data_IF_401526870568
#
_entry.id   IF_401526870568
#
_cell.length_a   1.000
_cell.length_b   1.000
_cell.length_c   1.000
_cell.angle_alpha   90.00
_cell.angle_beta   90.00
_cell.angle_gamma   90.00
#
_symmetry.space_group_name_H-M   'P 1'
#
loop_
_entity.id
_entity.type
_entity.pdbx_description
1 polymer ?
#
# COMPACT_ATOMS: atom_id res chain seq x y z
N UNK A 1 -1.52 15.63 28.57
CA UNK A 1 -2.24 16.47 27.59
C UNK A 1 -4.07 16.08 27.69
N UNK A 2 -4.62 16.21 28.49
CA UNK A 2 -6.28 15.54 27.88
C UNK A 2 -6.69 16.69 27.00
N UNK A 3 -7.04 16.18 26.09
CA UNK A 3 -8.35 17.03 25.08
C UNK A 3 -9.41 17.08 25.03
N UNK A 4 -9.49 18.33 24.49
CA UNK A 4 -11.11 19.24 25.29
C UNK A 4 -11.86 19.03 23.84
N UNK A 5 -12.97 19.73 24.67
CA UNK A 5 -14.18 19.39 23.28
C UNK A 5 -14.06 20.20 22.97
N UNK A 6 -13.86 21.62 23.05
CA UNK A 6 -13.22 22.73 22.03
C UNK A 6 -11.99 22.09 20.86
N UNK A 7 -11.15 21.45 21.25
CA UNK A 7 -10.07 20.74 20.37
C UNK A 7 -10.63 19.96 19.00
N UNK A 8 -12.01 19.08 19.56
CA UNK A 8 -12.52 17.85 18.58
C UNK A 8 -13.53 18.73 18.30
N UNK A 9 -14.27 19.62 18.20
CA UNK A 9 -15.07 20.35 17.34
C UNK A 9 -13.98 21.07 16.79
N UNK A 10 -13.50 21.95 16.72
CA UNK A 10 -12.43 22.36 15.84
C UNK A 10 -11.52 21.17 14.67
N UNK A 11 -11.02 20.72 15.34
CA UNK A 11 -10.71 19.29 14.42
C UNK A 11 -12.05 18.88 13.18
N UNK A 12 -12.81 18.54 13.95
CA UNK A 12 -14.03 17.91 13.22
C UNK A 12 -14.43 19.28 12.03
N UNK A 13 -14.72 20.91 12.76
CA UNK A 13 -14.52 21.50 11.26
C UNK A 13 -13.60 21.73 10.44
N UNK A 14 -12.48 21.25 10.62
CA UNK A 14 -11.25 21.62 9.97
C UNK A 14 -11.26 20.44 8.95
N UNK A 15 -11.29 18.60 9.29
CA UNK A 15 -11.54 17.66 8.02
C UNK A 15 -12.62 17.97 7.33
N UNK A 16 -13.84 17.89 8.09
CA UNK A 16 -15.45 17.92 7.12
C UNK A 16 -15.63 19.40 6.59
N UNK A 17 -15.17 19.12 5.02
CA UNK A 17 -14.58 20.65 4.42
C UNK A 17 -15.29 20.10 3.60
N UNK A 18 -16.43 21.17 3.10
CA UNK A 18 -17.50 20.78 1.49
C UNK A 18 -16.54 21.10 0.06
N UNK A 19 -14.99 21.66 0.33
CA UNK A 19 -14.58 22.02 -0.92
C UNK A 19 -14.00 20.56 -1.30
N UNK A 20 -13.35 19.49 -0.14
CA UNK A 20 -12.75 18.76 -0.20
C UNK A 20 -13.33 17.18 -0.22
N UNK A 21 -14.90 17.31 0.04
CA UNK A 21 -16.08 16.12 -0.21
C UNK A 21 -16.14 15.28 -1.79
N UNK A 22 -15.62 13.84 -1.35
CA UNK A 22 -16.19 12.99 -2.25
C UNK A 22 -17.50 12.72 -2.10
N UNK A 23 -18.32 12.03 -2.67
CA UNK A 23 -20.06 11.40 -2.09
C UNK A 23 -19.74 10.53 -3.23
N UNK A 24 -19.27 9.52 -3.04
CA UNK A 24 -19.53 7.91 -3.92
C UNK A 24 -21.08 7.23 -3.22
N UNK A 25 -21.96 6.74 -4.16
CA UNK A 25 -22.68 6.21 -4.07
C UNK A 25 -22.88 4.99 -5.57
N UNK A 26 -23.50 3.63 -4.46
CA UNK A 26 -23.28 2.77 -5.53
C UNK A 26 -24.96 1.62 -4.45
N UNK A 27 -25.74 1.37 -5.50
CA UNK A 27 -27.05 0.68 -5.35
C UNK A 27 -28.17 1.19 -6.13
N UNK A 28 -29.03 0.20 -5.82
CA UNK A 28 -30.65 0.57 -6.80
C UNK A 28 -31.05 1.80 -5.99
N UNK A 29 -30.46 3.07 -7.01
CA UNK A 29 -31.14 4.62 -6.28
C UNK A 29 -31.00 5.60 -7.61
N UNK A 30 -32.39 6.13 -7.67
CA UNK A 30 -32.31 7.00 -8.81
C UNK A 30 -31.80 8.07 -8.70
N UNK A 31 -31.00 9.10 -9.80
CA UNK A 31 -30.83 10.25 -9.46
C UNK A 31 -31.24 11.20 -8.86
N UNK A 32 -32.65 11.27 -8.70
CA UNK A 32 -33.25 12.30 -7.57
C UNK A 32 -32.96 11.69 -6.41
N UNK A 33 -33.18 10.79 -6.16
CA UNK A 33 -33.10 10.41 -4.65
C UNK A 33 -31.43 10.60 -4.05
N UNK A 34 -30.42 10.20 -4.97
CA UNK A 34 -29.41 10.74 -4.86
C UNK A 34 -29.33 12.32 -4.56
N UNK A 35 -29.67 12.81 -5.46
CA UNK A 35 -29.48 14.61 -5.27
C UNK A 35 -29.95 15.03 -3.65
N UNK A 36 -31.26 14.53 -3.59
CA UNK A 36 -31.79 14.53 -1.85
C UNK A 36 -30.67 14.06 -1.21
N UNK A 37 -30.68 12.84 -1.12
CA UNK A 37 -29.22 12.54 -0.07
C UNK A 37 -28.26 13.53 0.09
N UNK A 38 -27.75 13.49 -0.80
CA UNK A 38 -26.31 14.68 -1.09
C UNK A 38 -26.69 15.98 -0.37
N UNK A 39 -28.04 16.23 -1.02
CA UNK A 39 -28.05 17.67 -0.15
C UNK A 39 -28.36 17.64 1.14
N UNK A 40 -28.98 16.46 1.88
CA UNK A 40 -29.22 16.35 3.13
C UNK A 40 -27.80 16.17 4.10
N UNK A 41 -26.84 16.16 3.84
CA UNK A 41 -25.53 15.78 3.74
C UNK A 41 -24.75 16.88 3.78
N UNK A 42 -24.44 17.66 2.36
CA UNK A 42 -24.23 18.97 2.14
C UNK A 42 -24.21 19.88 3.10
N UNK A 43 -25.75 20.20 3.13
CA UNK A 43 -26.39 21.62 4.01
C UNK A 43 -26.36 21.43 5.58
N UNK A 44 -25.79 20.46 6.29
CA UNK A 44 -25.06 20.53 7.51
C UNK A 44 -24.08 20.43 7.15
N UNK A 45 -22.87 20.57 6.62
CA UNK A 45 -21.51 20.94 6.04
C UNK A 45 -21.35 22.24 6.67
N UNK A 46 -19.97 22.51 7.10
CA UNK A 46 -19.42 23.85 7.36
C UNK A 46 -18.25 24.16 5.80
N UNK A 47 -18.78 25.37 4.90
CA UNK A 47 -17.89 25.99 3.94
C UNK A 47 -16.60 26.27 5.02
N UNK A 48 -15.32 25.36 4.95
CA UNK A 48 -14.46 25.56 5.43
C UNK A 48 -13.06 25.52 4.81
N UNK A 49 -11.99 26.59 4.74
CA UNK A 49 -10.96 26.89 3.94
C UNK A 49 -10.31 25.64 3.61
N UNK A 50 -9.69 25.38 2.89
CA UNK A 50 -8.99 23.86 2.19
C UNK A 50 -8.20 23.72 3.06
N UNK A 51 -7.26 22.44 3.63
CA UNK A 51 -6.47 22.08 4.12
C UNK A 51 -5.23 22.15 2.94
N UNK A 52 -4.34 22.89 3.30
CA UNK A 52 -3.00 22.73 2.42
C UNK A 52 -2.15 21.41 2.60
N UNK A 53 -2.11 20.47 1.60
CA UNK A 53 -1.23 19.27 1.88
C UNK A 53 -0.12 19.35 2.13
N UNK A 54 0.28 18.79 3.31
CA UNK A 54 1.58 18.54 3.92
C UNK A 54 2.45 17.68 3.05
N UNK A 55 3.43 18.13 2.17
CA UNK A 55 4.24 17.02 1.51
C UNK A 55 5.33 16.29 2.62
N UNK A 56 5.83 15.20 2.43
CA UNK A 56 6.20 14.41 3.34
C UNK A 56 7.60 13.98 2.46
N UNK A 57 8.74 13.98 2.90
CA UNK A 57 9.92 13.71 2.39
C UNK A 57 10.34 12.49 3.13
N UNK A 58 10.41 11.39 3.13
CA UNK A 58 11.00 10.31 4.33
C UNK A 58 12.03 10.39 4.43
N UNK A 59 12.49 10.21 5.33
CA UNK A 59 14.28 10.06 5.64
C UNK A 59 14.83 8.87 5.97
N UNK A 60 15.95 8.51 5.73
CA UNK A 60 16.30 7.31 6.10
C UNK A 60 16.48 6.86 7.79
N UNK A 61 16.19 5.60 7.83
CA UNK A 61 16.84 5.80 9.33
C UNK A 61 16.66 4.38 9.44
N UNK A 62 17.65 3.95 10.41
CA UNK A 62 17.37 2.76 11.15
C UNK A 62 17.51 3.05 12.79
N UNK A 63 16.05 2.35 13.46
CA UNK A 63 15.53 2.45 14.65
C UNK A 63 14.88 1.68 15.22
N UNK A 64 15.67 1.24 16.12
CA UNK A 64 15.43 0.54 17.35
C UNK A 64 14.80 0.93 18.83
N UNK A 65 13.78 0.13 19.10
CA UNK A 65 12.90 0.86 20.35
C UNK A 65 12.76 -0.40 21.02
N UNK A 66 13.89 -0.34 22.46
CA UNK A 66 13.54 -1.73 23.54
C UNK A 66 12.19 -1.44 23.89
N UNK A 67 11.62 -2.53 24.16
CA UNK A 67 10.41 -3.45 24.45
C UNK A 67 10.57 -4.75 25.46
N UNK A 68 10.09 -4.60 26.29
CA UNK A 68 10.26 -5.93 27.05
C UNK A 68 8.80 -6.64 26.60
N UNK A 69 8.66 -7.58 25.52
CA UNK A 69 7.99 -8.49 24.87
C UNK A 69 8.92 -9.47 24.20
N UNK A 70 8.21 -10.83 24.11
CA UNK A 70 8.49 -12.21 23.66
C UNK A 70 8.89 -12.42 22.29
N UNK A 71 8.85 -11.00 21.77
CA UNK A 71 8.85 -10.98 20.14
C UNK A 71 8.96 -9.36 19.91
N UNK A 72 9.89 -9.50 18.32
CA UNK A 72 10.24 -8.03 18.07
C UNK A 72 9.07 -8.04 16.70
N UNK A 73 8.94 -6.94 16.60
CA UNK A 73 8.25 -6.35 15.51
C UNK A 73 8.89 -5.65 14.58
N UNK A 74 9.30 -5.72 13.06
CA UNK A 74 10.30 -5.19 12.12
C UNK A 74 9.53 -4.97 11.20
N UNK A 75 9.57 -3.35 10.92
CA UNK A 75 8.59 -2.71 9.47
C UNK A 75 10.45 -2.46 8.82
N UNK A 76 10.02 -2.80 7.28
CA UNK A 76 11.62 -1.83 6.35
C UNK A 76 10.41 -1.11 5.31
N UNK A 77 10.51 0.36 5.11
CA UNK A 77 10.48 0.96 4.24
C UNK A 77 11.28 1.58 2.90
N UNK A 78 10.45 1.51 1.92
CA UNK A 78 11.59 1.77 0.49
C UNK A 78 10.58 2.88 -0.15
N UNK A 79 11.00 4.19 -0.25
CA UNK A 79 10.56 5.09 -1.12
C UNK A 79 9.71 4.08 -2.74
N UNK A 80 8.56 4.06 -3.04
CA UNK A 80 7.51 3.72 -4.40
C UNK A 80 6.99 4.77 -4.80
N UNK A 81 6.29 4.18 -5.92
CA UNK A 81 5.88 5.09 -6.87
C UNK A 81 4.39 5.63 -6.34
N UNK A 82 3.84 7.25 -6.77
CA UNK A 82 2.69 7.25 -6.78
C UNK A 82 1.25 6.28 -7.31
N UNK A 83 -0.23 6.22 -7.04
CA UNK A 83 -0.96 5.75 -7.53
C UNK A 83 -1.25 5.99 -8.76
N UNK A 84 -1.20 7.14 -9.41
CA UNK A 84 -1.58 7.14 -10.80
C UNK A 84 -0.26 7.20 -12.07
N UNK A 85 0.68 6.89 -11.32
CA UNK A 85 2.14 6.95 -11.64
C UNK A 85 1.75 5.52 -13.06
N UNK A 86 2.15 5.64 -14.02
CA UNK A 86 2.02 4.63 -15.49
C UNK A 86 2.91 3.50 -15.17
N UNK A 87 3.78 3.62 -14.40
CA UNK A 87 4.59 2.13 -13.81
C UNK A 87 3.99 1.58 -12.79
N UNK A 88 3.08 2.14 -12.32
CA UNK A 88 2.35 1.39 -11.63
C UNK A 88 2.47 -0.13 -11.11
N UNK A 89 1.67 -0.50 -12.42
CA UNK A 89 1.35 -1.88 -12.46
C UNK A 89 2.58 -2.72 -12.57
N UNK A 90 3.79 -2.27 -12.74
CA UNK A 90 4.91 -3.25 -13.21
C UNK A 90 5.81 -3.39 -11.28
N UNK A 91 5.53 -2.22 -10.79
CA UNK A 91 5.78 -1.98 -9.73
C UNK A 91 4.54 -3.12 -8.19
N UNK A 92 3.62 -3.33 -8.89
CA UNK A 92 2.36 -4.22 -7.93
C UNK A 92 2.67 -5.52 -8.65
N UNK A 93 3.23 -6.03 -9.50
CA UNK A 93 3.87 -6.98 -10.29
C UNK A 93 5.12 -7.80 -9.26
N UNK A 94 5.94 -6.89 -9.54
CA UNK A 94 6.98 -6.84 -8.65
C UNK A 94 7.09 -7.07 -7.26
N UNK A 95 5.91 -6.32 -6.48
CA UNK A 95 5.67 -6.65 -5.36
C UNK A 95 4.81 -8.35 -4.77
N UNK A 96 4.22 -8.61 -5.54
CA UNK A 96 3.53 -9.59 -5.47
C UNK A 96 4.14 -11.24 -5.34
N UNK A 97 5.68 -10.82 -6.37
CA UNK A 97 6.47 -11.96 -6.34
C UNK A 97 7.55 -11.87 -5.18
N UNK A 98 7.29 -10.37 -4.75
CA UNK A 98 8.26 -10.07 -3.90
C UNK A 98 7.70 -11.00 -2.16
N UNK A 99 6.96 -10.04 -1.94
CA UNK A 99 6.26 -10.68 -0.71
C UNK A 99 4.45 -10.18 -0.85
N UNK A 100 3.70 -9.78 -1.87
CA UNK A 100 2.46 -9.36 -2.06
C UNK A 100 1.40 -10.60 -1.63
N UNK A 101 1.78 -11.74 -2.50
CA UNK A 101 0.92 -12.57 -2.89
C UNK A 101 0.69 -14.01 -1.28
N UNK A 102 1.50 -13.09 -0.72
CA UNK A 102 1.42 -14.97 0.94
C UNK A 102 2.50 -15.72 -0.06
N UNK A 103 1.86 -16.93 0.03
CA UNK A 103 2.34 -18.12 0.05
C UNK A 103 2.93 -18.22 -1.58
N UNK A 104 3.87 -18.49 -1.15
CA UNK A 104 4.66 -18.51 -3.30
C UNK A 104 5.89 -17.07 -3.45
N UNK A 105 5.78 -16.60 -2.40
CA UNK A 105 6.50 -15.08 -2.60
C UNK A 105 7.70 -15.42 -2.20
N UNK A 106 8.86 -14.55 -2.30
CA UNK A 106 10.16 -14.78 -2.00
C UNK A 106 9.92 -14.48 -0.24
N UNK A 107 9.97 -14.03 0.20
CA UNK A 107 10.22 -13.29 1.73
C UNK A 107 9.16 -14.25 2.41
N UNK A 108 8.36 -15.25 2.12
CA UNK A 108 7.54 -16.30 2.58
C UNK A 108 7.97 -17.20 2.48
N UNK A 109 8.62 -17.49 1.59
CA UNK A 109 10.02 -18.99 1.28
C UNK A 109 10.97 -18.76 2.23
N UNK A 110 11.45 -17.74 2.15
CA UNK A 110 12.93 -17.35 2.68
C UNK A 110 13.27 -17.24 3.80
N UNK A 111 11.91 -16.63 4.74
CA UNK A 111 11.39 -16.10 6.02
C UNK A 111 10.56 -17.21 6.73
N UNK A 112 9.51 -18.05 5.98
CA UNK A 112 8.83 -19.02 6.92
C UNK A 112 9.18 -20.32 6.36
N UNK A 113 9.50 -20.84 5.31
CA UNK A 113 8.88 -21.98 4.70
C UNK A 113 10.66 -22.74 4.78
N UNK A 114 11.69 -21.92 4.56
CA UNK A 114 12.99 -22.54 4.59
C UNK A 114 13.61 -22.30 5.64
N UNK A 115 12.94 -21.40 6.42
CA UNK A 115 13.52 -21.33 8.22
C UNK A 115 12.95 -21.61 9.22
N UNK A 116 11.49 -20.83 9.22
CA UNK A 116 10.66 -20.82 10.53
C UNK A 116 11.12 -19.92 11.05
N UNK A 117 11.21 -18.64 10.88
CA UNK A 117 11.55 -17.14 11.22
C UNK A 117 10.32 -16.64 12.00
N UNK A 118 9.18 -16.42 11.25
CA UNK A 118 8.06 -15.97 10.96
C UNK A 118 6.81 -16.40 11.09
N UNK A 119 5.77 -16.95 11.36
CA UNK A 119 4.74 -16.96 11.09
C UNK A 119 4.30 -16.32 9.83
N UNK A 120 3.94 -15.68 9.64
CA UNK A 120 3.91 -14.38 8.21
C UNK A 120 4.71 -13.03 7.92
N UNK A 121 5.31 -12.99 6.87
CA UNK A 121 6.11 -11.87 6.63
C UNK A 121 5.21 -11.68 5.11
N UNK A 122 5.04 -10.14 4.68
CA UNK A 122 4.58 -9.82 3.65
C UNK A 122 5.16 -8.58 3.31
N UNK A 123 5.41 -7.91 1.94
CA UNK A 123 5.38 -6.86 1.49
C UNK A 123 4.04 -6.14 0.82
N UNK A 124 3.84 -5.15 0.86
CA UNK A 124 2.73 -3.85 0.68
C UNK A 124 2.99 -2.84 0.40
N UNK A 125 2.62 -3.02 -1.54
CA UNK A 125 2.42 -1.11 -1.89
C UNK A 125 1.74 -0.36 -1.65
N UNK A 126 2.10 1.03 -0.67
CA UNK A 126 1.16 1.75 -0.13
C UNK A 126 1.25 3.04 -1.45
N UNK A 127 0.77 2.87 -2.69
CA UNK A 127 0.51 3.98 -3.71
C UNK A 127 -0.69 4.88 -3.40
N UNK A 128 -0.32 6.08 -2.93
CA UNK A 128 -1.00 7.17 -2.50
C UNK A 128 -1.55 8.07 -3.25
N UNK A 129 -2.27 9.08 -2.92
CA UNK A 129 -2.17 10.11 -4.21
C UNK A 129 -0.87 11.12 -4.10
N UNK A 130 -0.46 11.05 -3.31
CA UNK A 130 0.72 11.97 -3.41
C UNK A 130 2.29 11.47 -3.56
N UNK A 131 2.31 10.42 -2.72
CA UNK A 131 3.61 9.83 -2.22
C UNK A 131 3.22 7.86 -2.77
N UNK A 132 4.30 7.69 -2.71
CA UNK A 132 4.01 5.61 -2.34
C UNK A 132 5.42 5.26 -1.65
N UNK A 133 5.67 3.93 -1.20
CA UNK A 133 6.01 3.61 -0.31
C UNK A 133 5.90 2.02 -0.22
N UNK A 134 7.01 1.04 -0.38
CA UNK A 134 7.33 -0.55 -0.26
C UNK A 134 7.21 -0.56 0.96
N UNK A 135 6.14 -1.32 1.81
CA UNK A 135 6.58 -1.87 3.35
C UNK A 135 6.99 -3.22 3.70
N UNK A 136 7.70 -3.71 3.84
CA UNK A 136 7.80 -5.01 4.63
C UNK A 136 7.65 -5.19 5.74
N UNK A 137 6.72 -5.86 6.40
CA UNK A 137 6.62 -6.18 7.98
C UNK A 137 6.29 -7.60 8.24
N UNK A 138 7.23 -8.03 9.42
CA UNK A 138 7.03 -9.05 9.78
C UNK A 138 7.16 -8.99 11.91
N UNK A 139 6.66 -10.32 12.22
CA UNK A 139 6.88 -10.24 13.79
C UNK A 139 7.96 -11.58 13.72
N UNK A 140 8.72 -12.08 14.89
CA UNK A 140 9.71 -12.93 14.61
C UNK A 140 10.09 -12.71 16.27
N UNK A 141 10.55 -13.99 16.70
CA UNK A 141 11.23 -14.03 18.09
C UNK A 141 12.41 -13.09 18.40
N UNK A 142 12.67 -12.33 19.39
CA UNK A 142 13.74 -11.51 19.34
C UNK A 142 15.04 -11.52 19.45
N UNK A 143 15.61 -13.20 19.24
CA UNK A 143 17.09 -13.66 19.15
C UNK A 143 16.99 -13.88 17.00
N UNK A 144 16.07 -14.16 16.69
CA UNK A 144 15.84 -13.78 15.38
C UNK A 144 15.84 -12.72 14.45
N UNK A 145 15.90 -11.36 14.78
CA UNK A 145 15.44 -9.96 14.74
C UNK A 145 16.64 -10.08 13.68
N UNK A 146 18.19 -9.89 14.15
CA UNK A 146 18.94 -9.52 13.28
C UNK A 146 19.36 -10.55 11.93
N UNK A 147 18.83 -11.97 12.35
CA UNK A 147 19.01 -12.82 11.28
C UNK A 147 17.77 -12.35 10.09
N UNK A 148 16.64 -12.30 10.37
CA UNK A 148 15.46 -11.85 9.88
C UNK A 148 16.28 -10.97 9.27
N UNK A 149 16.34 -9.59 9.18
CA UNK A 149 16.83 -8.13 8.97
C UNK A 149 17.86 -8.62 7.60
N UNK A 150 19.37 -9.28 7.79
CA UNK A 150 20.14 -10.34 6.79
C UNK A 150 19.17 -10.39 5.93
N UNK A 151 17.98 -11.74 5.93
CA UNK A 151 17.90 -12.28 4.89
C UNK A 151 16.76 -11.25 4.29
N UNK A 152 16.33 -10.24 4.66
CA UNK A 152 15.18 -9.61 4.15
C UNK A 152 15.87 -8.41 3.24
N UNK A 153 17.28 -8.27 3.56
CA UNK A 153 18.18 -7.37 2.71
C UNK A 153 18.86 -8.18 1.96
N UNK A 154 18.70 -9.14 1.92
CA UNK A 154 19.83 -9.91 0.85
C UNK A 154 18.20 -10.11 -0.43
N UNK A 155 16.86 -10.81 0.39
CA UNK A 155 15.64 -10.45 -0.97
C UNK A 155 15.64 -9.23 -1.38
N UNK A 156 15.67 -7.79 -1.01
CA UNK A 156 15.13 -6.48 -1.26
C UNK A 156 16.86 -6.25 -2.30
N UNK A 157 18.13 -6.76 -2.19
CA UNK A 157 19.01 -6.94 -3.27
C UNK A 157 18.48 -7.43 -4.41
N UNK A 158 17.47 -9.31 -4.46
CA UNK A 158 17.55 -9.42 -5.29
C UNK A 158 16.19 -8.94 -6.08
N UNK A 159 15.68 -8.44 -5.12
CA UNK A 159 14.55 -7.49 -5.86
C UNK A 159 14.94 -6.41 -6.91
N UNK A 160 15.74 -5.73 -6.56
CA UNK A 160 16.47 -4.51 -7.26
C UNK A 160 17.23 -5.27 -9.14
N UNK A 161 17.70 -6.02 -8.75
CA UNK A 161 18.40 -6.88 -9.47
C UNK A 161 17.02 -7.77 -10.67
N UNK A 162 15.97 -8.15 -9.68
CA UNK A 162 14.84 -8.94 -10.76
C UNK A 162 15.13 -9.70 -11.49
N UNK A 163 15.65 -10.25 -10.82
CA UNK A 163 16.42 -12.32 -11.95
C UNK A 163 15.23 -13.21 -11.76
N UNK A 164 13.99 -12.87 -12.90
CA UNK A 164 12.89 -13.88 -12.59
C UNK A 164 12.68 -14.14 -13.98
N UNK A 165 11.38 -15.61 -14.20
CA UNK A 165 11.19 -15.85 -15.60
C UNK A 165 10.15 -15.09 -15.97
N UNK A 166 9.90 -15.10 -17.48
CA UNK A 166 8.26 -14.33 -17.97
C UNK A 166 7.26 -15.20 -17.46
N UNK A 167 7.65 -16.86 -17.25
CA UNK A 167 6.26 -17.74 -16.85
C UNK A 167 6.28 -16.96 -15.43
N UNK A 168 6.91 -16.73 -15.06
CA UNK A 168 6.65 -16.12 -13.33
C UNK A 168 5.91 -14.88 -13.35
N UNK A 169 6.20 -13.94 -14.17
CA UNK A 169 5.59 -13.18 -13.78
C UNK A 169 4.25 -13.31 -14.86
N UNK A 170 4.22 -13.71 -15.93
CA UNK A 170 2.91 -14.33 -16.44
C UNK A 170 1.36 -14.81 -15.88
N UNK A 171 2.39 -15.56 -14.62
CA UNK A 171 1.33 -16.42 -14.13
C UNK A 171 1.43 -15.47 -12.52
N UNK A 172 1.86 -14.61 -12.21
CA UNK A 172 1.59 -13.43 -11.63
C UNK A 172 1.03 -12.59 -11.86
N UNK A 173 0.44 -12.31 -13.09
CA UNK A 173 -0.65 -11.49 -13.62
C UNK A 173 -1.32 -12.09 -13.76
N UNK A 174 -1.86 -13.53 -14.02
CA UNK A 174 -2.79 -13.81 -14.09
C UNK A 174 -3.63 -13.67 -12.96
N UNK A 175 -2.91 -14.67 -11.52
CA UNK A 175 -3.04 -14.38 -10.07
C UNK A 175 -3.99 -12.79 -9.66
N UNK A 176 -3.34 -11.42 -10.11
CA UNK A 176 -3.71 -10.02 -9.55
C UNK A 176 -5.42 -9.77 -10.87
N UNK A 177 -5.45 -10.21 -12.04
CA UNK A 177 -6.35 -10.17 -12.56
C UNK A 177 -7.32 -10.86 -11.93
N UNK A 178 -7.52 -12.11 -11.78
CA UNK A 178 -7.89 -12.98 -10.59
C UNK A 178 -8.75 -12.42 -9.26
N UNK A 179 -8.01 -11.70 -8.90
CA UNK A 179 -8.10 -11.34 -7.45
C UNK A 179 -8.70 -10.08 -7.86
N UNK A 180 -8.54 -9.48 -8.93
CA UNK A 180 -9.15 -8.16 -9.42
C UNK A 180 -10.78 -8.15 -9.29
N UNK A 181 -11.21 -9.21 -10.71
CA UNK A 181 -12.29 -9.49 -10.54
C UNK A 181 -13.40 -9.95 -9.34
N UNK A 182 -13.20 -10.22 -8.73
CA UNK A 182 -13.05 -10.89 -6.81
C UNK A 182 -13.46 -9.55 -6.57
N UNK A 183 -13.36 -8.01 -6.83
CA UNK A 183 -13.54 -7.01 -5.91
C UNK A 183 -14.98 -6.16 -6.26
N UNK A 184 -15.79 -6.98 -7.98
CA UNK A 184 -16.71 -6.42 -8.25
C UNK A 184 -17.78 -6.96 -7.64
N UNK A 185 -18.31 -7.84 -6.92
CA UNK A 185 -18.85 -8.97 -6.65
C UNK A 185 -19.81 -8.73 -5.47
N UNK A 186 -19.81 -6.85 -5.47
CA UNK A 186 -20.95 -6.61 -4.27
C UNK A 186 -21.20 -5.32 -4.23
N UNK A 187 -21.98 -4.36 -3.93
CA UNK A 187 -22.42 -3.38 -4.33
C UNK A 187 -20.98 -2.80 -3.16
N UNK A 188 -20.41 -2.83 -1.87
CA UNK A 188 -20.00 -2.96 -0.79
C UNK A 188 -18.32 -2.43 -1.76
N UNK A 189 -17.80 -3.62 -2.67
CA UNK A 189 -16.72 -3.66 -2.74
C UNK A 189 -16.90 -2.95 -4.33
N UNK A 190 -17.65 -2.65 -5.05
CA UNK A 190 -17.48 -1.76 -5.68
C UNK A 190 -17.85 -0.18 -5.00
N UNK A 191 -18.30 0.18 -4.12
CA UNK A 191 -18.35 1.70 -3.69
C UNK A 191 -16.58 1.60 -2.67
N UNK A 192 -16.11 0.60 -2.83
CA UNK A 192 -15.02 0.64 -2.32
C UNK A 192 -13.81 1.06 -3.43
N UNK A 193 -14.26 0.27 -4.60
CA UNK A 193 -13.67 0.65 -5.79
C UNK A 193 -13.26 2.08 -6.76
N UNK A 194 -14.64 2.21 -6.63
CA UNK A 194 -15.08 3.93 -6.51
C UNK A 194 -14.74 4.51 -6.09
N UNK A 195 -14.65 4.52 -4.73
CA UNK A 195 -14.28 5.67 -3.76
C UNK A 195 -12.92 5.65 -4.21
N UNK A 196 -12.16 4.75 -4.32
CA UNK A 196 -10.51 4.55 -4.76
C UNK A 196 -10.25 5.47 -5.51
N UNK A 197 -11.03 5.07 -6.74
CA UNK A 197 -10.77 5.38 -8.27
C UNK A 197 -10.76 7.22 -8.07
N UNK A 198 -12.09 7.81 -7.42
CA UNK A 198 -11.80 9.01 -7.44
C UNK A 198 -11.06 9.56 -6.42
N UNK A 199 -10.81 9.47 -5.06
CA UNK A 199 -9.77 9.20 -3.80
C UNK A 199 -8.35 9.56 -5.05
N UNK A 200 -7.70 8.65 -5.52
CA UNK A 200 -6.75 8.16 -6.32
C UNK A 200 -6.31 9.26 -7.65
N UNK A 201 -7.57 9.75 -8.02
CA UNK A 201 -7.79 10.64 -9.23
C UNK A 201 -7.37 9.95 -10.58
N UNK A 202 -7.67 8.70 -10.57
CA UNK A 202 -7.58 7.57 -11.32
C UNK A 202 -8.44 8.21 -12.09
N UNK A 203 -8.06 7.25 -13.95
CA UNK A 203 -9.20 7.42 -14.86
C UNK A 203 -10.81 6.53 -14.96
N UNK A 204 -12.14 7.46 -14.98
CA UNK A 204 -13.24 6.80 -14.89
C UNK A 204 -13.05 5.59 -15.69
N UNK A 205 -12.27 5.16 -16.52
CA UNK A 205 -12.16 3.52 -17.51
C UNK A 205 -10.86 2.98 -16.83
N UNK A 206 -10.85 3.44 -15.46
CA UNK A 206 -9.61 2.27 -14.87
C UNK A 206 -10.11 0.88 -14.62
N UNK A 207 -11.44 0.34 -14.70
CA UNK A 207 -11.75 -1.04 -14.54
C UNK A 207 -11.64 -1.85 -15.92
N UNK A 208 -12.28 -0.91 -17.16
CA UNK A 208 -12.20 -1.36 -18.36
C UNK A 208 -10.41 -1.54 -19.28
N UNK A 209 -9.61 -0.53 -18.38
CA UNK A 209 -8.63 -0.49 -18.56
C UNK A 209 -7.17 -1.33 -17.85
N UNK A 210 -7.89 -1.64 -17.04
CA UNK A 210 -7.16 -2.76 -15.71
C UNK A 210 -6.37 -3.97 -16.32
N UNK A 211 -7.04 -4.87 -17.14
CA UNK A 211 -6.44 -6.03 -18.06
C UNK A 211 -5.50 -5.51 -19.29
N UNK A 212 -5.95 -4.22 -19.92
CA UNK A 212 -4.70 -3.64 -20.68
C UNK A 212 -3.50 -3.43 -20.26
N UNK A 213 -3.66 -2.52 -19.26
CA UNK A 213 -2.33 -2.16 -18.66
C UNK A 213 -1.37 -3.46 -17.89
N UNK A 214 -1.84 -4.24 -17.27
CA UNK A 214 -1.23 -5.46 -16.62
C UNK A 214 -1.07 -6.02 -17.63
N UNK A 215 -1.30 -6.46 -18.98
CA UNK A 215 -1.08 -7.29 -20.03
C UNK A 215 0.39 -6.56 -20.79
N UNK A 216 0.10 -5.33 -20.37
CA UNK A 216 1.82 -4.43 -20.67
C UNK A 216 2.95 -4.91 -20.26
N UNK A 217 2.81 -5.54 -19.06
CA UNK A 217 3.54 -5.79 -17.82
C UNK A 217 4.62 -6.36 -18.56
N UNK A 218 5.97 -6.58 -18.34
CA UNK A 218 6.67 -7.61 -19.05
C UNK A 218 7.86 -7.70 -17.76
N UNK A 219 8.93 -8.82 -18.01
CA UNK A 219 10.05 -8.94 -17.02
C UNK A 219 11.00 -7.56 -17.06
N UNK A 220 11.35 -7.29 -18.45
CA UNK A 220 12.06 -5.72 -19.01
C UNK A 220 11.43 -4.56 -18.51
N UNK A 221 10.10 -4.49 -18.93
CA UNK A 221 9.30 -2.94 -18.11
C UNK A 221 9.56 -3.27 -16.75
N UNK A 222 9.41 -4.11 -15.84
CA UNK A 222 9.58 -4.42 -14.47
C UNK A 222 10.92 -4.05 -13.77
N UNK A 223 11.80 -4.84 -14.60
CA UNK A 223 13.55 -3.97 -14.39
C UNK A 223 13.69 -2.84 -14.19
N UNK A 224 13.23 -2.00 -15.48
CA UNK A 224 13.64 -0.79 -16.51
C UNK A 224 12.86 0.14 -14.74
N UNK A 225 11.60 0.08 -14.36
CA UNK A 225 10.72 0.53 -13.42
C UNK A 225 11.53 0.25 -12.06
N UNK A 226 11.88 -0.68 -11.82
CA UNK A 226 12.74 -0.95 -10.35
C UNK A 226 13.84 -0.21 -10.37
N UNK A 227 14.76 -0.17 -11.54
CA UNK A 227 16.07 0.69 -11.40
C UNK A 227 15.68 2.30 -11.48
N UNK A 228 14.83 2.51 -12.24
CA UNK A 228 14.62 4.05 -12.55
C UNK A 228 13.71 4.72 -11.21
N UNK A 229 12.89 3.89 -11.00
CA UNK A 229 11.83 4.43 -10.21
C UNK A 229 11.57 3.77 -8.55
N UNK A 230 12.48 3.00 -8.25
CA UNK A 230 12.01 2.82 -6.76
C UNK A 230 13.77 2.93 -6.15
N UNK A 231 13.97 3.95 -4.95
CA UNK A 231 14.95 4.29 -4.71
C UNK A 231 15.31 3.56 -3.45
N UNK A 232 16.26 2.28 -3.58
CA UNK A 232 16.83 0.94 -2.68
C UNK A 232 18.11 1.96 -2.29
N UNK A 233 18.47 2.95 -2.13
CA UNK A 233 19.36 3.66 -1.30
C UNK A 233 18.77 4.09 -0.02
N UNK A 234 17.33 4.33 -0.44
CA UNK A 234 16.62 5.35 0.68
C UNK A 234 15.56 4.30 1.96
N UNK A 235 16.78 3.37 3.00
CA UNK A 235 15.57 2.42 2.67
C UNK A 235 15.64 2.92 4.47
N UNK A 236 14.11 2.85 5.23
CA UNK A 236 14.15 2.70 6.19
C UNK A 236 14.27 1.77 7.20
N UNK A 237 14.16 1.27 8.69
CA UNK A 237 14.80 -0.07 9.03
C UNK A 237 13.72 0.32 10.37
N UNK A 238 12.62 0.32 10.78
CA UNK A 238 11.95 0.22 12.05
C UNK A 238 11.74 -1.26 12.84
N UNK A 239 12.77 -1.23 14.21
CA UNK A 239 12.25 -2.01 14.92
C UNK A 239 11.74 -2.08 16.57
N UNK A 240 10.96 -3.07 17.26
CA UNK A 240 10.96 -2.81 18.33
C UNK A 240 10.30 -4.04 19.36
N UNK A 241 11.29 -4.10 20.33
CA UNK A 241 11.02 -5.20 20.73
C UNK A 241 12.67 -5.51 22.00
N UNK A 242 13.08 -6.89 22.67
CA UNK A 242 14.00 -6.65 23.48
C UNK A 242 15.24 -7.30 22.72
N UNK A 243 15.77 -6.04 23.09
CA UNK A 243 17.60 -6.34 22.52
C UNK A 243 17.78 -7.94 23.26
N UNK A 244 18.28 -8.55 22.75
CA UNK A 244 19.13 -10.11 23.14
C UNK A 244 20.60 -9.72 22.64
N UNK A 245 21.31 -9.74 23.51
CA UNK A 245 23.25 -9.49 23.62
C UNK A 245 23.76 -11.13 23.39
#
# INVERSE_FOLDING_TARGET
NRITDIQIINHIKKIFNLEDIEINIVGDITESNSKKLISSITNKLLINRTLEGSSYKMQTSDHHTEFDSTQSHLAIIIPAIKRDDPEYHDILVANYIFGGSGFGSWLMEEIREKRGLSYSVYSYLASNRNEGYLKISLQTKNENLSLAKEIITEQINRLEKFDVTEEKVTAVKKSILRSFEMKTDTNKKILNLVSAINYLNLDLNYFENYKAKLDKVSKSTIKDTLMNSIDFSNISVLSVGKTIE
#
